data_IF_919126562208
#
_entry.id   IF_919126562208
#
_cell.length_a   1.000
_cell.length_b   1.000
_cell.length_c   1.000
_cell.angle_alpha   90.00
_cell.angle_beta   90.00
_cell.angle_gamma   90.00
#
_symmetry.space_group_name_H-M   'P 1'
#
loop_
_entity.id
_entity.type
_entity.pdbx_description
1 polymer ?
#
# COMPACT_ATOMS: atom_id res chain seq x y z
N UNK A 1 -21.88 26.29 21.22
CA UNK A 1 -20.42 26.48 21.09
C UNK A 1 -20.27 25.24 22.32
N UNK A 2 -20.27 23.82 21.83
CA UNK A 2 -19.29 22.73 22.43
C UNK A 2 -18.44 22.59 22.13
N UNK A 3 -16.98 22.31 22.20
CA UNK A 3 -15.98 22.37 22.87
C UNK A 3 -16.04 20.84 22.13
N UNK A 4 -15.70 20.41 20.98
CA UNK A 4 -15.51 18.94 20.32
C UNK A 4 -13.90 19.08 20.15
N UNK A 5 -13.00 18.66 21.03
CA UNK A 5 -11.45 18.73 21.08
C UNK A 5 -11.54 16.87 20.80
N UNK A 6 -11.06 16.94 19.48
CA UNK A 6 -10.63 15.41 19.05
C UNK A 6 -9.69 14.92 19.97
N UNK A 7 -9.41 14.12 20.69
CA UNK A 7 -8.42 13.63 21.63
C UNK A 7 -7.48 13.33 21.26
N UNK A 8 -6.67 13.80 21.56
CA UNK A 8 -5.41 13.97 20.54
C UNK A 8 -4.04 13.24 21.92
N UNK A 9 -5.28 12.15 22.60
CA UNK A 9 -4.02 11.80 23.78
C UNK A 9 -4.66 10.17 23.50
N UNK A 10 -3.12 9.31 23.40
CA UNK A 10 -3.14 7.92 22.70
C UNK A 10 -3.96 7.05 23.76
N UNK A 11 -4.82 6.60 23.54
CA UNK A 11 -5.49 5.47 24.38
C UNK A 11 -4.45 4.29 25.69
N UNK A 12 -5.36 4.26 26.42
CA UNK A 12 -4.05 3.49 27.45
C UNK A 12 -4.06 1.82 27.24
N UNK A 13 -3.03 1.36 27.96
CA UNK A 13 -2.36 0.21 27.37
C UNK A 13 -3.79 -0.99 27.66
N UNK A 14 -4.41 -0.84 28.48
CA UNK A 14 -5.84 -1.58 28.77
C UNK A 14 -6.95 -1.98 27.70
N UNK A 15 -6.93 -0.33 26.86
CA UNK A 15 -7.83 -0.14 25.70
C UNK A 15 -7.44 -0.40 24.73
N UNK A 16 -6.02 -0.74 24.02
CA UNK A 16 -5.47 -1.02 23.02
C UNK A 16 -5.60 -2.51 23.38
N UNK A 17 -5.23 -3.31 24.47
CA UNK A 17 -6.18 -4.61 25.03
C UNK A 17 -7.33 -4.88 24.27
N UNK A 18 -8.45 -4.06 24.77
CA UNK A 18 -9.36 -4.46 24.47
C UNK A 18 -10.69 -3.88 23.41
N UNK A 19 -9.30 -3.39 22.23
CA UNK A 19 -9.67 -3.16 20.96
C UNK A 19 -10.82 -4.21 20.42
N UNK A 20 -12.00 -4.06 20.00
CA UNK A 20 -12.82 -5.41 19.39
C UNK A 20 -12.14 -6.06 18.01
N UNK A 21 -11.48 -5.48 16.92
CA UNK A 21 -10.94 -6.03 15.81
C UNK A 21 -9.47 -5.93 15.86
N UNK A 22 -8.72 -6.85 15.05
CA UNK A 22 -6.78 -6.85 15.64
C UNK A 22 -6.63 -5.53 14.91
N UNK A 23 -7.62 -5.26 13.79
CA UNK A 23 -6.92 -4.42 12.93
C UNK A 23 -7.18 -3.10 13.38
N UNK A 24 -8.23 -2.58 14.79
CA UNK A 24 -8.05 -1.26 15.70
C UNK A 24 -6.74 -1.09 16.63
N UNK A 25 -6.80 -2.57 16.85
CA UNK A 25 -5.57 -2.65 17.88
C UNK A 25 -4.39 -2.59 17.28
N UNK A 26 -3.72 -2.98 15.84
CA UNK A 26 -2.58 -2.09 15.50
C UNK A 26 -2.21 -1.02 15.49
N UNK A 27 -3.38 -0.15 14.40
CA UNK A 27 -3.26 1.02 14.64
C UNK A 27 -3.48 2.26 16.26
N UNK A 28 -4.16 1.21 16.98
CA UNK A 28 -3.62 2.18 18.60
C UNK A 28 -2.52 1.74 18.85
N UNK A 29 -1.82 0.74 18.79
CA UNK A 29 -0.83 0.75 18.68
C UNK A 29 0.33 1.21 18.60
N UNK A 30 0.45 1.25 16.97
CA UNK A 30 1.28 2.53 16.22
C UNK A 30 1.08 3.96 16.58
N UNK A 31 -0.27 4.32 17.05
CA UNK A 31 -0.13 6.01 17.14
C UNK A 31 0.47 5.88 18.80
N UNK A 32 0.35 4.76 19.52
CA UNK A 32 1.20 4.84 20.98
C UNK A 32 2.51 5.12 20.71
N UNK A 33 3.20 4.14 20.05
CA UNK A 33 4.67 4.06 19.38
C UNK A 33 5.10 5.40 19.46
N UNK A 34 4.50 6.07 18.47
CA UNK A 34 4.71 7.66 17.66
C UNK A 34 4.42 8.44 18.36
N UNK A 35 3.17 8.59 19.25
CA UNK A 35 3.16 9.21 20.44
C UNK A 35 4.44 10.62 20.86
N UNK A 36 4.23 11.76 20.51
CA UNK A 36 5.45 12.28 20.72
C UNK A 36 5.98 12.50 22.09
N UNK A 37 5.12 12.62 23.24
CA UNK A 37 5.34 12.72 24.61
C UNK A 37 6.07 11.68 25.26
N UNK A 38 5.14 10.24 25.13
CA UNK A 38 5.62 9.08 25.44
C UNK A 38 5.73 7.93 24.53
N UNK A 39 5.78 8.21 23.25
CA UNK A 39 6.01 7.13 22.26
C UNK A 39 7.05 6.55 22.40
N UNK A 40 7.78 5.74 21.49
CA UNK A 40 9.06 4.97 21.52
C UNK A 40 10.29 6.00 20.65
N UNK A 41 11.01 6.51 21.38
CA UNK A 41 12.28 7.19 20.52
C UNK A 41 12.66 7.23 19.08
N UNK A 42 12.96 5.65 19.29
CA UNK A 42 13.30 5.17 17.87
C UNK A 42 11.99 5.33 16.80
N UNK A 43 10.78 5.08 17.40
CA UNK A 43 9.94 4.87 16.36
C UNK A 43 9.26 6.38 15.88
N UNK A 44 9.28 7.57 16.92
CA UNK A 44 9.24 9.71 16.80
C UNK A 44 9.52 9.72 15.39
N UNK A 45 11.49 8.88 15.60
CA UNK A 45 12.34 9.72 14.74
C UNK A 45 12.25 9.44 13.09
N UNK A 46 11.33 8.34 13.39
CA UNK A 46 11.51 7.74 11.71
C UNK A 46 10.67 8.89 10.40
N UNK A 47 10.56 8.50 9.40
CA UNK A 47 10.04 9.23 8.21
C UNK A 47 9.67 8.33 6.95
N UNK A 48 8.98 9.08 6.20
CA UNK A 48 8.63 8.04 5.34
C UNK A 48 10.06 7.04 4.57
N UNK A 49 11.06 8.04 4.28
CA UNK A 49 12.20 7.64 3.39
C UNK A 49 13.23 6.43 4.41
N UNK A 50 13.24 6.44 5.49
CA UNK A 50 13.60 5.83 7.14
C UNK A 50 12.87 4.34 6.98
N UNK A 51 11.76 4.21 6.63
CA UNK A 51 10.84 3.17 6.54
C UNK A 51 10.90 2.56 5.25
N UNK A 52 10.93 2.90 4.23
CA UNK A 52 10.87 2.17 2.83
C UNK A 52 11.95 1.32 2.48
N UNK A 53 13.10 1.65 3.50
CA UNK A 53 13.75 -0.02 3.44
C UNK A 53 13.54 -1.05 3.66
N UNK A 54 12.59 -1.37 4.93
CA UNK A 54 11.98 -2.18 5.52
C UNK A 54 10.93 -2.63 5.07
N UNK A 55 10.35 -1.82 4.58
CA UNK A 55 9.39 -2.33 3.46
C UNK A 55 9.11 -3.04 2.43
N UNK A 56 10.69 -2.60 1.85
CA UNK A 56 11.40 -3.56 0.95
C UNK A 56 11.87 -4.99 1.55
N UNK A 57 11.95 -4.99 2.30
CA UNK A 57 12.76 -6.14 3.61
C UNK A 57 11.34 -7.27 3.69
N UNK A 58 10.65 -6.66 4.18
CA UNK A 58 9.15 -7.36 4.55
C UNK A 58 8.49 -8.05 3.26
N UNK A 59 8.70 -7.74 2.66
CA UNK A 59 8.07 -7.84 1.18
C UNK A 59 8.81 -9.51 0.66
N UNK A 60 10.24 -9.20 0.50
CA UNK A 60 11.46 -10.18 0.37
C UNK A 60 10.89 -11.13 1.12
N UNK A 61 10.83 -11.07 2.56
CA UNK A 61 10.71 -12.03 3.98
C UNK A 61 9.36 -13.26 3.02
N UNK A 62 8.44 -12.30 2.41
CA UNK A 62 6.99 -13.09 2.49
C UNK A 62 7.33 -13.79 1.23
N UNK A 63 8.30 -13.06 0.46
CA UNK A 63 8.48 -13.88 -1.05
C UNK A 63 9.21 -15.34 -0.83
N UNK A 64 10.27 -15.47 0.84
CA UNK A 64 11.42 -16.59 0.64
C UNK A 64 10.39 -17.34 1.48
N UNK A 65 9.40 -16.83 2.45
CA UNK A 65 8.30 -17.82 3.58
C UNK A 65 7.17 -18.60 2.14
N UNK A 66 6.84 -18.17 1.40
CA UNK A 66 6.13 -18.42 0.23
C UNK A 66 7.41 -19.90 -0.45
N UNK A 67 8.47 -19.40 -1.21
CA UNK A 67 9.25 -20.01 -1.64
C UNK A 67 9.78 -21.34 -1.10
N UNK A 68 9.67 -21.33 0.21
CA UNK A 68 9.74 -22.27 1.28
C UNK A 68 8.78 -23.09 1.90
N UNK A 69 7.67 -22.30 1.61
CA UNK A 69 6.07 -23.27 1.92
C UNK A 69 5.78 -23.20 3.44
N UNK A 70 6.51 -22.41 4.15
CA UNK A 70 6.20 -22.20 5.19
C UNK A 70 4.92 -21.06 5.56
N UNK A 71 3.88 -21.99 6.07
CA UNK A 71 2.30 -20.98 5.97
C UNK A 71 2.76 -20.20 7.31
N UNK A 72 3.25 -20.27 8.24
CA UNK A 72 3.07 -19.82 10.27
C UNK A 72 3.97 -18.42 9.77
N UNK A 73 5.51 -19.02 9.40
CA UNK A 73 6.15 -17.55 8.75
C UNK A 73 5.61 -17.19 7.90
N UNK A 74 4.43 -17.37 6.99
CA UNK A 74 4.17 -16.15 5.98
C UNK A 74 3.18 -15.64 6.64
N UNK A 75 2.14 -16.05 7.32
CA UNK A 75 1.36 -14.97 8.05
C UNK A 75 2.24 -13.84 8.95
N UNK A 76 3.19 -14.67 9.18
CA UNK A 76 4.08 -13.30 10.26
C UNK A 76 4.31 -12.36 9.46
N UNK A 77 5.56 -12.97 8.22
CA UNK A 77 5.75 -11.56 7.33
C UNK A 77 4.64 -10.89 6.73
N UNK A 78 3.13 -11.57 6.34
CA UNK A 78 2.43 -10.46 5.99
C UNK A 78 1.74 -10.00 7.16
N UNK A 79 1.80 -10.05 8.39
CA UNK A 79 1.59 -8.87 9.33
C UNK A 79 2.78 -7.88 9.78
N UNK A 80 4.01 -8.16 9.30
CA UNK A 80 5.37 -7.32 9.67
C UNK A 80 4.99 -6.37 8.24
N UNK A 81 4.95 -7.11 7.14
CA UNK A 81 4.43 -5.90 5.89
C UNK A 81 3.37 -5.10 6.04
N UNK A 82 2.13 -5.56 6.83
CA UNK A 82 0.90 -4.81 6.96
C UNK A 82 1.51 -3.55 8.18
N UNK A 83 2.07 -4.02 9.07
CA UNK A 83 2.72 -2.99 9.68
C UNK A 83 3.74 -2.34 9.24
N UNK A 84 4.56 -2.11 8.16
CA UNK A 84 4.92 -1.14 7.62
C UNK A 84 3.55 -0.26 6.71
N UNK A 85 2.63 -0.65 6.16
CA UNK A 85 1.23 0.22 6.43
C UNK A 85 1.30 0.78 6.79
N UNK A 86 0.38 0.12 8.04
CA UNK A 86 -0.11 0.96 9.16
C UNK A 86 1.14 2.39 9.38
N UNK A 87 2.69 2.06 9.54
CA UNK A 87 3.30 3.45 10.19
C UNK A 87 3.49 3.97 9.01
N UNK A 88 4.06 3.87 7.85
CA UNK A 88 2.80 5.08 6.61
C UNK A 88 1.88 5.79 6.65
N UNK A 89 1.21 5.21 6.98
CA UNK A 89 -0.46 5.42 7.59
C UNK A 89 -0.36 6.76 8.60
N UNK A 90 0.12 5.80 9.67
CA UNK A 90 0.19 6.85 10.82
C UNK A 90 1.39 8.14 10.87
N UNK A 91 2.19 8.00 9.91
CA UNK A 91 2.69 9.22 9.43
C UNK A 91 2.64 10.23 8.92
N UNK A 92 1.92 10.18 7.58
CA UNK A 92 0.74 10.30 7.03
C UNK A 92 -0.33 11.35 7.77
N UNK A 93 -1.04 10.58 8.87
CA UNK A 93 -2.00 11.01 9.58
C UNK A 93 -1.48 11.90 10.61
N UNK A 94 -0.53 12.27 10.88
CA UNK A 94 0.54 13.41 11.57
C UNK A 94 0.60 14.40 11.13
N UNK A 95 0.92 13.86 9.48
CA UNK A 95 0.97 15.02 8.78
C UNK A 95 0.18 15.81 8.10
N UNK A 96 -1.18 15.63 8.63
CA UNK A 96 -2.71 15.96 7.83
C UNK A 96 -2.57 15.61 6.26
N UNK A 97 -1.85 14.28 6.01
CA UNK A 97 -1.97 14.00 4.53
C UNK A 97 -3.10 12.89 4.04
N UNK A 98 -3.13 11.52 4.78
CA UNK A 98 -4.03 11.25 4.91
C UNK A 98 -3.87 10.08 6.01
N UNK A 99 -4.99 9.26 6.23
CA UNK A 99 -4.99 8.32 7.35
C UNK A 99 -4.95 6.83 6.92
N UNK A 100 -5.41 5.64 7.22
CA UNK A 100 -5.27 4.29 6.89
C UNK A 100 -6.32 4.02 6.42
N UNK A 101 -7.58 4.50 6.95
CA UNK A 101 -8.93 4.42 6.30
C UNK A 101 -8.72 5.14 4.54
N UNK A 102 -8.13 6.15 4.51
CA UNK A 102 -7.52 6.36 3.12
C UNK A 102 -7.23 5.65 1.95
N UNK A 103 -6.19 5.03 2.57
CA UNK A 103 -5.22 4.06 2.28
C UNK A 103 -6.26 2.64 1.64
N UNK A 104 -7.08 2.20 2.66
CA UNK A 104 -7.78 1.08 2.52
C UNK A 104 -8.87 1.61 1.88
N UNK A 105 -9.31 2.29 1.69
CA UNK A 105 -10.35 2.93 0.66
C UNK A 105 -9.89 2.97 -1.37
N UNK A 106 -8.66 3.66 -0.79
CA UNK A 106 -8.09 3.83 -2.26
C UNK A 106 -7.69 2.43 -3.04
N UNK A 107 -7.31 1.78 -1.90
CA UNK A 107 -6.95 0.19 -2.75
C UNK A 107 -8.75 -0.77 -2.95
N UNK A 108 -9.20 -0.48 -2.39
CA UNK A 108 -10.49 -0.92 -2.12
C UNK A 108 -11.41 -0.52 -3.81
N UNK A 109 -11.20 0.69 -4.01
CA UNK A 109 -12.18 1.39 -5.14
C UNK A 109 -11.08 1.14 -6.37
N UNK A 110 -9.96 0.63 -5.90
CA UNK A 110 -9.01 0.43 -7.67
C UNK A 110 -9.19 -0.81 -7.60
N UNK A 111 -9.78 -2.13 -7.00
CA UNK A 111 -10.15 -3.15 -6.93
C UNK A 111 -11.29 -3.16 -7.89
N UNK A 112 -12.69 -2.42 -7.21
CA UNK A 112 -13.77 -2.34 -7.74
C UNK A 112 -14.00 -2.24 -9.17
N UNK A 113 -13.16 -1.10 -9.63
CA UNK A 113 -12.76 -0.49 -10.79
C UNK A 113 -11.90 -0.94 -11.70
N UNK A 114 -10.51 -1.91 -11.11
CA UNK A 114 -10.35 -2.93 -12.16
C UNK A 114 -10.82 -4.06 -12.64
N UNK A 115 -12.26 -4.52 -11.93
CA UNK A 115 -12.93 -6.16 -12.05
C UNK A 115 -14.40 -5.13 -12.44
N UNK A 116 -14.56 -4.56 -13.37
CA UNK A 116 -16.01 -4.65 -13.74
C UNK A 116 -16.67 -5.83 -14.14
N UNK A 117 -16.39 -7.13 -14.26
CA UNK A 117 -16.47 -8.46 -14.71
C UNK A 117 -17.22 -8.79 -13.50
N UNK A 118 -16.97 -8.83 -11.91
CA UNK A 118 -17.58 -9.15 -11.19
C UNK A 118 -18.03 -8.12 -10.38
N UNK A 119 -17.84 -6.50 -10.47
CA UNK A 119 -18.71 -5.55 -10.04
C UNK A 119 -19.62 -4.38 -10.57
N UNK A 120 -19.45 -4.92 -11.80
CA UNK A 120 -20.33 -4.16 -13.12
C UNK A 120 -21.06 -5.48 -14.10
N UNK A 121 -21.47 -4.70 -15.15
CA UNK A 121 -22.16 -5.89 -16.05
C UNK A 121 -21.23 -5.90 -16.95
N UNK A 122 -19.94 -5.91 -17.09
CA UNK A 122 -18.68 -6.48 -18.28
C UNK A 122 -18.81 -8.11 -18.19
N UNK A 123 -18.63 -8.80 -19.32
CA UNK A 123 -18.56 -10.17 -19.34
C UNK A 123 -16.88 -10.25 -19.76
N UNK A 124 -16.25 -11.19 -18.56
CA UNK A 124 -14.67 -11.12 -19.12
C UNK A 124 -14.80 -12.96 -19.37
N UNK A 125 -14.61 -13.46 -20.11
CA UNK A 125 -14.73 -15.00 -20.28
C UNK A 125 -13.04 -16.02 -20.09
N UNK A 126 -12.31 -15.18 -20.74
CA UNK A 126 -11.33 -15.49 -19.93
C UNK A 126 -10.04 -15.33 -19.21
N UNK A 127 -8.85 -15.81 -19.03
CA UNK A 127 -7.72 -15.25 -18.37
C UNK A 127 -7.07 -14.40 -19.32
N UNK A 128 -6.62 -14.88 -20.52
CA UNK A 128 -6.53 -13.64 -21.85
C UNK A 128 -7.33 -12.11 -21.78
N UNK A 129 -8.52 -12.91 -21.61
CA UNK A 129 -9.68 -11.31 -21.58
C UNK A 129 -9.23 -11.01 -20.67
N UNK A 130 -9.50 -10.84 -19.56
CA UNK A 130 -9.02 -10.37 -18.26
C UNK A 130 -7.44 -9.64 -18.20
N UNK A 131 -6.84 -10.06 -18.70
CA UNK A 131 -5.30 -9.47 -18.71
C UNK A 131 -5.01 -8.60 -19.65
N UNK A 132 -5.48 -8.51 -20.92
CA UNK A 132 -5.77 -7.77 -21.91
C UNK A 132 -6.59 -6.17 -20.94
N UNK A 133 -7.99 -6.40 -20.65
CA UNK A 133 -8.54 -5.46 -20.58
C UNK A 133 -8.15 -4.73 -18.91
N UNK A 134 -7.46 -5.53 -17.93
CA UNK A 134 -6.81 -4.57 -17.39
C UNK A 134 -5.31 -4.10 -17.82
N UNK A 135 -4.52 -4.15 -19.19
CA UNK A 135 -3.78 -3.51 -19.26
C UNK A 135 -3.92 -2.47 -20.03
N UNK A 136 -5.70 -1.95 -20.85
CA UNK A 136 -6.11 -1.45 -20.84
C UNK A 136 -6.88 0.04 -19.77
N UNK A 137 -7.59 -0.86 -18.77
CA UNK A 137 -7.32 0.36 -17.86
C UNK A 137 -6.28 0.60 -17.15
N UNK A 138 -5.02 0.32 -17.46
CA UNK A 138 -3.90 0.67 -16.97
C UNK A 138 -3.07 1.73 -17.60
N UNK A 139 -3.50 1.72 -18.76
CA UNK A 139 -3.35 2.63 -20.27
C UNK A 139 -4.05 3.92 -19.85
N UNK A 140 -5.32 4.06 -19.58
CA UNK A 140 -6.04 4.88 -19.39
C UNK A 140 -5.66 5.64 -17.73
N UNK A 141 -5.41 4.60 -17.11
CA UNK A 141 -4.84 5.43 -15.85
C UNK A 141 -3.99 6.29 -15.80
N UNK A 142 -2.68 5.80 -16.93
CA UNK A 142 -1.25 6.30 -17.18
C UNK A 142 -1.48 7.88 -18.11
N UNK A 143 -2.59 7.79 -19.05
CA UNK A 143 -3.29 8.94 -19.51
C UNK A 143 -3.57 9.85 -18.76
N UNK A 144 -4.97 9.66 -17.68
CA UNK A 144 -5.47 10.41 -16.70
C UNK A 144 -4.40 11.20 -15.78
N UNK A 145 -3.72 10.40 -15.67
CA UNK A 145 -2.36 10.85 -14.54
C UNK A 145 -1.63 11.50 -15.75
N UNK A 146 -1.05 11.29 -16.60
CA UNK A 146 -0.31 12.39 -17.32
C UNK A 146 -1.13 14.01 -17.93
N UNK A 147 -2.42 13.71 -17.69
CA UNK A 147 -3.15 15.09 -18.23
C UNK A 147 -3.13 15.58 -16.94
N UNK A 148 -3.38 15.61 -15.43
CA UNK A 148 -3.36 16.12 -14.54
C UNK A 148 -1.92 16.73 -14.04
N UNK A 149 -0.75 15.70 -14.91
CA UNK A 149 0.54 16.43 -13.85
C UNK A 149 1.20 16.90 -15.40
N UNK A 150 0.73 17.81 -16.44
CA UNK A 150 0.98 18.07 -18.18
C UNK A 150 1.86 17.51 -18.26
N UNK A 151 1.93 16.00 -18.32
CA UNK A 151 3.12 15.22 -19.03
C UNK A 151 2.32 14.56 -20.41
N UNK A 152 3.25 13.54 -20.91
CA UNK A 152 3.02 12.99 -22.10
C UNK A 152 3.06 11.24 -21.41
N UNK A 153 1.95 10.80 -21.90
CA UNK A 153 1.71 9.08 -21.26
C UNK A 153 2.98 8.66 -22.26
N UNK A 154 3.56 7.49 -21.25
CA UNK A 154 4.39 7.05 -22.07
C UNK A 154 3.95 5.05 -21.57
N UNK A 155 4.82 4.26 -22.85
CA UNK A 155 4.36 3.01 -22.34
C UNK A 155 5.19 2.45 -21.14
N UNK A 156 6.77 3.26 -21.00
CA UNK A 156 7.14 2.98 -20.04
C UNK A 156 7.22 3.72 -18.63
N UNK A 157 6.16 4.51 -18.67
CA UNK A 157 6.14 5.13 -17.24
C UNK A 157 5.40 4.53 -16.04
N UNK A 158 5.50 5.01 -15.05
CA UNK A 158 5.00 3.59 -13.58
C UNK A 158 6.36 2.84 -13.52
N UNK A 159 7.33 2.58 -14.14
CA UNK A 159 8.36 1.93 -13.47
C UNK A 159 9.16 2.44 -12.07
N UNK A 160 9.10 1.96 -11.02
CA UNK A 160 9.89 2.44 -10.10
C UNK A 160 11.61 2.31 -10.52
N UNK A 161 12.13 3.61 -9.99
CA UNK A 161 13.45 3.79 -10.20
C UNK A 161 14.34 2.26 -9.21
N UNK A 162 13.40 2.54 -7.85
CA UNK A 162 14.45 1.65 -6.95
C UNK A 162 14.05 0.09 -7.47
N UNK A 163 13.54 -0.37 -8.44
CA UNK A 163 13.42 -1.75 -8.81
C UNK A 163 14.67 -2.62 -8.92
N UNK A 164 15.19 -3.81 -8.37
CA UNK A 164 16.56 -4.28 -8.87
C UNK A 164 16.66 -4.33 -10.69
N UNK A 165 18.02 -3.72 -10.77
CA UNK A 165 18.36 -3.37 -11.80
C UNK A 165 17.52 -4.84 -13.28
N UNK A 166 17.94 -5.90 -13.07
CA UNK A 166 17.19 -7.42 -13.11
C UNK A 166 15.96 -7.41 -13.72
N UNK A 167 15.05 -6.62 -12.49
CA UNK A 167 13.32 -7.11 -12.43
C UNK A 167 13.42 -5.78 -13.09
N UNK A 168 13.66 -4.60 -13.26
CA UNK A 168 13.89 -3.64 -13.94
C UNK A 168 13.38 -3.99 -15.14
N UNK A 169 15.18 -4.27 -15.87
CA UNK A 169 15.58 -4.65 -17.53
C UNK A 169 14.20 -5.70 -17.87
N UNK A 170 13.89 -6.36 -17.26
CA UNK A 170 12.87 -7.70 -17.64
C UNK A 170 11.42 -6.86 -17.78
N UNK A 171 11.10 -5.91 -16.72
CA UNK A 171 9.60 -5.24 -17.19
C UNK A 171 9.57 -4.28 -18.16
N UNK A 172 11.01 -3.37 -18.20
CA UNK A 172 10.81 -2.65 -19.54
C UNK A 172 10.94 -3.37 -21.05
N UNK A 173 11.63 -4.58 -20.91
CA UNK A 173 11.62 -5.37 -22.18
C UNK A 173 10.10 -5.99 -22.18
N UNK A 174 9.71 -6.71 -21.47
CA UNK A 174 7.91 -6.83 -21.23
C UNK A 174 7.26 -5.53 -21.50
N UNK A 175 7.38 -4.05 -21.51
CA UNK A 175 6.61 -3.48 -22.18
C UNK A 175 6.79 -2.80 -23.28
N UNK A 176 8.15 -3.01 -23.74
CA UNK A 176 8.45 -2.38 -25.26
C UNK A 176 8.19 -3.57 -26.00
N UNK A 177 8.15 -4.72 -25.88
CA UNK A 177 7.65 -5.99 -26.51
C UNK A 177 5.95 -5.37 -26.88
N UNK A 178 5.29 -5.27 -25.96
CA UNK A 178 3.65 -5.20 -26.28
C UNK A 178 3.29 -3.90 -26.99
N UNK A 179 4.34 -3.42 -27.30
CA UNK A 179 4.20 -2.24 -28.15
C UNK A 179 4.78 -2.44 -29.71
N UNK A 180 5.68 -3.95 -29.08
CA UNK A 180 6.48 -4.03 -31.11
C UNK A 180 7.51 -3.50 -31.36
N UNK A 181 8.07 -3.36 -30.20
CA UNK A 181 9.70 -3.06 -30.37
C UNK A 181 10.80 -4.47 -30.36
#
# INVERSE_FOLDING_TARGET
MTDSRSSSEPPPADEIAAAARPIDRLLAIMRRLRDPERGCPWDIEQDFSTIAPYTIEEAYEVADAIARGDVEDLRTELGDLLLQVVFHAQMAAERGLFDFEAVAAAAAEKMIRRHPHIFGDARIDTAEAQRRSWEELKAAERERKAARTGGRPSALDDLPRSLPALMRALKLQERAARVGF
#
